data_IF_314036440890
#
_entry.id   IF_314036440890
#
_cell.length_a   1.000
_cell.length_b   1.000
_cell.length_c   1.000
_cell.angle_alpha   90.00
_cell.angle_beta   90.00
_cell.angle_gamma   90.00
#
_symmetry.space_group_name_H-M   'P 1'
#
loop_
_entity.id
_entity.type
_entity.pdbx_description
1 polymer ?
#
# COMPACT_ATOMS: atom_id res chain seq x y z
N UNK A 1 -26.89 -32.00 -4.93
CA UNK A 1 -28.43 -31.63 -4.49
C UNK A 1 -28.39 -32.13 -3.17
N UNK A 2 -28.38 -31.06 -1.94
CA UNK A 2 -29.51 -29.93 -1.94
C UNK A 2 -28.49 -28.97 -0.79
N UNK A 3 -27.77 -28.29 -0.48
CA UNK A 3 -28.06 -27.37 0.01
C UNK A 3 -29.33 -26.81 1.07
N UNK A 4 -28.43 -26.37 2.70
CA UNK A 4 -29.14 -25.51 3.19
C UNK A 4 -28.22 -25.28 4.48
N UNK A 5 -27.53 -24.38 4.50
CA UNK A 5 -28.45 -22.52 5.06
C UNK A 5 -28.14 -21.98 6.29
N UNK A 6 -26.89 -21.89 6.44
CA UNK A 6 -26.86 -21.11 8.19
C UNK A 6 -26.28 -19.61 7.75
N UNK A 7 -27.18 -18.55 7.54
CA UNK A 7 -27.16 -17.35 7.67
C UNK A 7 -26.09 -17.04 8.90
N UNK A 8 -24.79 -16.21 9.08
CA UNK A 8 -24.83 -15.37 9.78
C UNK A 8 -25.48 -13.80 9.82
N UNK A 9 -26.57 -14.09 10.50
CA UNK A 9 -26.49 -12.23 10.98
C UNK A 9 -26.00 -11.99 11.91
N UNK A 10 -25.49 -10.76 11.92
CA UNK A 10 -24.68 -9.88 13.05
C UNK A 10 -25.78 -9.78 14.43
N UNK A 11 -25.72 -10.03 15.55
CA UNK A 11 -25.84 -9.33 16.89
C UNK A 11 -25.64 -7.88 16.91
N UNK A 12 -26.12 -6.69 16.83
CA UNK A 12 -25.79 -5.70 17.20
C UNK A 12 -26.07 -5.37 18.56
N UNK A 13 -25.15 -4.75 19.60
CA UNK A 13 -25.80 -3.65 20.30
C UNK A 13 -24.84 -2.81 20.83
N UNK A 14 -25.02 -1.70 20.12
CA UNK A 14 -26.05 -0.63 20.92
C UNK A 14 -24.84 0.20 22.29
N UNK A 15 -24.50 1.30 21.89
CA UNK A 15 -23.83 2.65 22.74
C UNK A 15 -24.12 2.72 23.93
N UNK A 16 -23.33 3.76 24.56
CA UNK A 16 -22.89 5.24 24.33
C UNK A 16 -22.40 5.64 25.34
N UNK A 17 -20.86 6.50 24.87
CA UNK A 17 -20.78 7.89 25.78
C UNK A 17 -19.38 8.56 24.99
N UNK A 18 -19.99 9.70 24.86
CA UNK A 18 -19.43 11.48 24.64
C UNK A 18 -18.68 11.89 23.42
N UNK A 19 -19.05 12.48 22.51
CA UNK A 19 -18.63 13.49 21.41
C UNK A 19 -18.26 14.06 23.20
N UNK A 20 -17.05 15.05 22.77
CA UNK A 20 -16.55 16.53 22.73
C UNK A 20 -16.24 17.09 21.49
N UNK A 21 -17.45 17.93 20.69
CA UNK A 21 -16.89 18.76 19.80
C UNK A 21 -15.88 20.08 20.64
N UNK A 22 -15.03 20.04 19.90
CA UNK A 22 -14.00 21.19 20.60
C UNK A 22 -14.36 22.14 19.13
N UNK A 23 -15.16 22.93 18.95
CA UNK A 23 -15.23 23.94 18.07
C UNK A 23 -14.15 24.76 18.02
N UNK A 24 -13.29 25.07 17.41
CA UNK A 24 -11.61 25.77 17.19
C UNK A 24 -11.88 26.95 16.16
N UNK A 25 -12.29 28.19 17.05
CA UNK A 25 -12.01 29.47 15.81
C UNK A 25 -10.92 30.02 14.82
N UNK A 26 -11.55 29.83 13.35
CA UNK A 26 -10.27 31.04 12.80
C UNK A 26 -10.01 32.00 12.99
N UNK A 27 -8.51 32.01 13.89
CA UNK A 27 -8.04 33.50 14.01
C UNK A 27 -6.76 33.36 13.26
N UNK A 28 -6.16 34.15 12.24
CA UNK A 28 -4.71 34.65 11.73
C UNK A 28 -3.66 34.01 11.91
N UNK A 29 -2.83 33.57 10.64
CA UNK A 29 -1.38 33.26 10.42
C UNK A 29 -0.64 34.74 10.69
N UNK A 30 0.83 34.06 11.21
CA UNK A 30 1.57 34.78 10.62
C UNK A 30 3.09 34.49 11.51
N UNK A 31 3.00 33.60 12.96
CA UNK A 31 3.94 33.62 14.27
C UNK A 31 4.79 32.61 14.69
N UNK A 32 3.93 31.39 13.85
CA UNK A 32 3.92 30.17 14.42
C UNK A 32 4.99 29.33 13.79
N UNK A 33 6.44 30.01 12.60
CA UNK A 33 7.01 29.04 12.11
C UNK A 33 8.68 29.07 12.38
N UNK A 34 8.46 29.77 14.03
CA UNK A 34 10.34 29.69 14.28
C UNK A 34 10.25 28.81 15.61
N UNK A 35 9.07 28.08 15.88
CA UNK A 35 8.88 27.58 17.47
C UNK A 35 9.21 25.91 17.20
N UNK A 36 8.26 25.93 15.91
CA UNK A 36 8.35 24.24 16.25
C UNK A 36 10.00 23.68 15.69
N UNK A 37 10.89 24.01 15.59
CA UNK A 37 12.13 23.75 15.45
C UNK A 37 13.31 23.27 16.32
N UNK A 38 12.38 23.20 17.88
CA UNK A 38 13.20 23.16 18.67
C UNK A 38 12.15 22.07 19.80
N UNK A 39 11.14 22.00 19.64
CA UNK A 39 10.24 21.37 20.99
C UNK A 39 10.11 19.71 20.26
N UNK A 40 10.26 19.57 19.07
CA UNK A 40 10.29 18.09 18.69
C UNK A 40 11.76 17.17 19.15
N UNK A 41 12.81 17.39 20.06
CA UNK A 41 13.78 16.79 20.48
C UNK A 41 13.90 16.66 22.09
N UNK A 42 12.78 17.16 22.80
CA UNK A 42 13.24 16.65 24.74
C UNK A 42 11.69 16.48 24.84
N UNK A 43 11.25 15.95 25.51
CA UNK A 43 10.12 15.59 26.49
C UNK A 43 9.33 14.88 26.10
N UNK A 44 8.69 14.09 26.37
CA UNK A 44 8.37 13.00 27.44
C UNK A 44 8.13 11.51 27.22
N UNK A 45 8.89 10.48 27.29
CA UNK A 45 8.88 10.19 28.96
C UNK A 45 7.50 9.69 29.13
N UNK A 46 7.31 8.03 28.79
CA UNK A 46 6.89 6.96 29.93
C UNK A 46 5.14 6.91 29.95
N UNK A 47 4.88 7.22 28.94
CA UNK A 47 3.40 6.38 28.97
C UNK A 47 3.99 4.72 28.54
N UNK A 48 4.30 4.20 29.75
CA UNK A 48 4.04 2.56 29.52
C UNK A 48 2.39 2.71 29.41
N UNK A 49 2.15 2.33 28.34
CA UNK A 49 0.37 2.15 28.03
C UNK A 49 1.29 0.61 28.54
N UNK A 50 -0.26 0.36 30.09
CA UNK A 50 -0.35 -0.92 30.64
C UNK A 50 -0.66 -1.99 29.47
N UNK A 51 0.41 -3.02 29.11
CA UNK A 51 0.33 -4.02 28.28
C UNK A 51 -1.19 -4.62 28.69
N UNK A 52 -2.36 -4.16 28.07
CA UNK A 52 -3.26 -4.99 27.77
C UNK A 52 -3.38 -6.03 26.56
N UNK A 53 -2.83 -7.16 27.45
CA UNK A 53 -2.85 -8.93 26.67
C UNK A 53 -3.30 -8.62 25.72
N UNK A 54 -3.33 -7.86 24.96
CA UNK A 54 -4.40 -7.99 23.15
C UNK A 54 -4.04 -9.06 22.31
N UNK A 55 -3.37 -9.75 23.11
CA UNK A 55 -2.56 -11.60 22.38
C UNK A 55 -3.45 -12.71 22.75
N UNK A 56 -4.62 -12.08 24.04
CA UNK A 56 -4.97 -13.58 24.60
C UNK A 56 -6.86 -13.00 24.67
N UNK A 57 -7.10 -13.01 23.53
CA UNK A 57 -9.24 -13.36 23.28
C UNK A 57 -9.52 -14.81 24.04
N UNK A 58 -10.55 -14.59 24.61
CA UNK A 58 -11.09 -15.75 25.37
C UNK A 58 -12.38 -16.30 24.48
N UNK A 59 -12.58 -17.12 23.93
CA UNK A 59 -13.41 -18.39 23.29
C UNK A 59 -14.25 -18.88 24.10
N UNK A 60 -15.16 -19.09 23.69
CA UNK A 60 -15.98 -20.28 24.49
C UNK A 60 -16.42 -21.08 23.29
N UNK A 61 -16.25 -22.39 23.91
CA UNK A 61 -15.79 -23.57 22.69
C UNK A 61 -17.67 -24.48 23.86
N UNK A 62 -17.90 -24.79 22.85
CA UNK A 62 -19.50 -25.36 23.29
C UNK A 62 -19.65 -27.17 22.51
N UNK A 63 -19.43 -27.97 23.75
CA UNK A 63 -19.79 -29.34 23.19
C UNK A 63 -21.19 -29.49 22.53
N UNK A 64 -21.14 -30.38 21.54
CA UNK A 64 -23.02 -31.02 21.36
C UNK A 64 -23.52 -31.29 22.52
N UNK A 65 -22.91 -31.95 24.17
CA UNK A 65 -23.69 -31.85 25.36
C UNK A 65 -24.35 -30.41 25.26
N UNK A 66 -23.84 -29.39 25.29
CA UNK A 66 -24.06 -27.99 25.84
C UNK A 66 -23.20 -27.59 26.41
N UNK A 67 -21.72 -28.08 27.13
CA UNK A 67 -20.98 -27.88 28.18
C UNK A 67 -20.14 -26.97 27.43
N UNK A 68 -20.43 -25.50 27.79
CA UNK A 68 -19.05 -24.36 27.47
C UNK A 68 -18.08 -24.61 28.19
N UNK A 69 -16.76 -24.36 27.54
CA UNK A 69 -15.38 -24.13 28.40
C UNK A 69 -14.78 -22.91 27.47
N UNK A 70 -14.16 -21.98 28.66
CA UNK A 70 -13.68 -21.05 28.19
C UNK A 70 -12.07 -21.42 27.73
N UNK A 71 -11.90 -20.76 26.37
CA UNK A 71 -10.24 -21.21 26.45
C UNK A 71 -9.75 -19.82 26.21
N UNK A 72 -8.34 -19.25 26.58
CA UNK A 72 -7.85 -18.94 26.64
C UNK A 72 -6.82 -19.17 25.02
N UNK A 73 -7.18 -18.83 23.51
CA UNK A 73 -6.63 -18.57 22.06
C UNK A 73 -5.51 -17.68 21.99
N UNK A 74 -4.73 -17.84 21.31
CA UNK A 74 -3.46 -16.98 20.99
C UNK A 74 -4.06 -16.48 19.85
N UNK A 75 -4.15 -15.46 19.29
CA UNK A 75 -4.58 -15.39 18.01
C UNK A 75 -3.17 -14.77 17.32
N UNK A 76 -2.77 -15.14 16.10
CA UNK A 76 -1.69 -14.75 15.16
C UNK A 76 -2.27 -13.65 15.01
N UNK A 77 -1.19 -12.86 13.73
CA UNK A 77 -0.71 -11.48 12.93
C UNK A 77 -2.36 -11.46 11.95
N UNK A 78 -2.71 -12.46 11.78
CA UNK A 78 -4.04 -12.67 10.45
C UNK A 78 -5.14 -12.85 11.36
N UNK A 79 -5.10 -12.53 12.73
CA UNK A 79 -6.51 -12.82 13.35
C UNK A 79 -6.82 -14.74 13.36
N UNK A 80 -6.12 -14.91 13.37
CA UNK A 80 -6.24 -16.82 13.36
C UNK A 80 -5.82 -17.03 13.90
N UNK A 81 -7.04 -17.61 14.79
CA UNK A 81 -6.87 -18.18 16.81
C UNK A 81 -6.12 -19.64 16.94
N UNK A 82 -5.30 -19.70 16.59
CA UNK A 82 -4.72 -21.29 17.39
C UNK A 82 -4.65 -21.56 18.43
N UNK A 83 -4.40 -23.05 18.57
CA UNK A 83 -3.86 -23.85 19.82
C UNK A 83 -3.06 -23.36 20.68
N UNK A 84 -3.50 -23.11 22.26
CA UNK A 84 -2.05 -22.52 23.41
C UNK A 84 -0.87 -23.24 23.16
N UNK A 85 -0.05 -22.31 22.90
CA UNK A 85 1.83 -23.28 22.63
C UNK A 85 2.20 -24.17 23.71
N UNK A 86 1.99 -25.51 23.22
CA UNK A 86 2.26 -26.24 24.29
C UNK A 86 3.56 -26.34 25.04
N UNK A 87 4.65 -25.01 25.05
CA UNK A 87 5.83 -25.07 25.58
C UNK A 87 5.92 -23.65 25.71
N UNK A 88 6.50 -23.34 27.10
CA UNK A 88 7.29 -22.42 27.36
C UNK A 88 8.16 -21.28 26.18
N UNK A 89 8.95 -22.34 25.69
CA UNK A 89 9.58 -21.70 24.22
C UNK A 89 9.15 -21.44 23.44
N UNK A 90 8.22 -21.99 22.41
CA UNK A 90 7.12 -21.85 21.77
C UNK A 90 6.77 -20.49 21.92
N UNK A 91 5.72 -19.84 23.36
CA UNK A 91 5.09 -18.64 23.61
C UNK A 91 5.87 -17.67 23.42
N UNK A 92 7.59 -18.08 24.26
CA UNK A 92 8.69 -16.90 23.99
C UNK A 92 8.87 -16.32 22.07
N UNK A 93 8.68 -17.53 21.26
CA UNK A 93 8.67 -17.18 19.92
C UNK A 93 7.92 -16.45 19.44
N UNK A 94 6.92 -17.00 19.46
CA UNK A 94 5.85 -16.30 19.56
C UNK A 94 5.62 -15.00 19.53
N UNK A 95 6.05 -14.81 21.03
CA UNK A 95 5.50 -13.11 21.23
C UNK A 95 7.12 -12.52 20.70
N UNK A 96 7.96 -12.80 20.35
CA UNK A 96 9.12 -12.15 19.85
C UNK A 96 8.80 -11.88 18.17
N UNK A 97 8.11 -12.83 17.55
CA UNK A 97 7.82 -12.47 15.73
C UNK A 97 6.42 -11.70 16.04
N UNK A 98 5.64 -11.63 16.84
CA UNK A 98 4.60 -10.85 17.34
C UNK A 98 5.46 -8.92 17.85
N UNK A 99 6.10 -8.93 18.30
CA UNK A 99 6.54 -7.88 18.52
C UNK A 99 7.30 -7.12 17.56
N UNK A 100 8.23 -8.14 16.54
CA UNK A 100 8.39 -7.73 15.53
C UNK A 100 7.71 -7.50 14.30
N UNK A 101 6.43 -8.10 13.83
CA UNK A 101 5.70 -7.62 13.29
C UNK A 101 5.07 -6.01 13.69
N UNK A 102 4.45 -6.33 14.85
CA UNK A 102 4.65 -5.13 15.29
C UNK A 102 4.72 -3.71 15.08
N UNK A 103 6.27 -3.94 15.39
CA UNK A 103 7.33 -2.93 15.05
C UNK A 103 7.08 -2.68 13.73
N UNK A 104 7.32 -3.45 12.53
CA UNK A 104 7.04 -3.74 11.29
C UNK A 104 5.91 -3.21 10.54
N UNK A 105 4.79 -3.31 11.56
CA UNK A 105 3.48 -2.40 10.80
C UNK A 105 3.49 -1.03 11.00
N UNK A 106 3.79 -1.06 12.55
CA UNK A 106 3.95 0.79 13.10
C UNK A 106 4.96 1.55 11.72
N UNK A 107 5.88 1.01 11.75
CA UNK A 107 6.96 1.54 10.52
C UNK A 107 6.07 1.67 9.06
N UNK A 108 5.38 0.86 8.47
CA UNK A 108 4.76 0.89 7.27
C UNK A 108 3.40 1.87 7.61
N UNK A 109 2.87 2.01 8.43
CA UNK A 109 1.48 2.59 8.54
C UNK A 109 2.25 4.24 8.78
N UNK A 110 3.40 4.50 9.30
CA UNK A 110 3.80 5.95 9.41
C UNK A 110 4.34 6.00 7.57
N UNK A 111 4.84 5.76 7.33
CA UNK A 111 5.11 5.47 5.93
C UNK A 111 3.89 5.74 4.86
N UNK A 112 3.21 4.66 4.84
CA UNK A 112 1.81 4.88 4.35
C UNK A 112 1.23 6.17 4.19
N UNK A 113 1.20 7.22 5.34
CA UNK A 113 0.44 8.40 6.05
C UNK A 113 1.32 9.07 5.49
N UNK A 114 2.77 9.23 5.30
CA UNK A 114 3.42 10.27 4.54
C UNK A 114 3.42 10.04 2.94
N UNK A 115 3.38 9.23 2.47
CA UNK A 115 2.94 8.72 0.92
C UNK A 115 2.32 9.41 0.53
N UNK A 116 1.04 8.92 1.82
CA UNK A 116 -0.35 9.97 0.99
C UNK A 116 -0.33 11.40 1.31
N UNK A 117 0.19 11.87 2.49
CA UNK A 117 0.38 13.43 2.36
C UNK A 117 1.14 14.20 0.73
N UNK A 118 2.25 12.99 0.80
CA UNK A 118 3.37 13.32 -0.41
C UNK A 118 2.05 13.92 -1.89
N UNK A 119 1.21 12.47 -2.06
CA UNK A 119 0.47 12.59 -3.17
C UNK A 119 0.10 13.62 -3.17
N UNK A 120 -1.07 14.25 -2.16
CA UNK A 120 -2.04 15.44 -1.95
C UNK A 120 -1.14 16.71 -2.20
N UNK A 121 0.22 16.83 -1.49
CA UNK A 121 1.17 17.84 -1.86
C UNK A 121 1.30 17.89 -3.22
N UNK A 122 1.44 16.85 -4.24
CA UNK A 122 1.42 16.91 -5.46
C UNK A 122 0.09 17.16 -6.02
N UNK A 123 -0.59 17.02 -5.89
CA UNK A 123 -1.68 17.29 -6.57
C UNK A 123 -2.13 18.85 -6.25
N UNK A 124 -1.99 19.19 -5.19
CA UNK A 124 -2.50 20.75 -4.50
C UNK A 124 -1.28 21.58 -5.36
N UNK A 125 -0.19 21.43 -5.85
CA UNK A 125 0.73 21.80 -6.33
C UNK A 125 0.47 21.86 -8.30
N UNK A 126 -0.44 20.87 -8.53
CA UNK A 126 -0.26 21.02 -9.91
C UNK A 126 -1.13 22.00 -10.52
N UNK A 127 -0.41 22.80 -11.33
CA UNK A 127 -0.94 23.99 -12.33
C UNK A 127 -1.36 23.42 -13.69
N UNK A 128 -2.36 24.28 -14.25
CA UNK A 128 -2.80 23.81 -15.55
C UNK A 128 -1.67 24.09 -16.70
N UNK A 129 -0.88 24.56 -16.52
CA UNK A 129 0.96 24.92 -17.33
C UNK A 129 1.62 23.70 -17.26
N UNK A 130 1.87 23.23 -15.90
CA UNK A 130 2.88 22.42 -15.28
C UNK A 130 2.08 20.54 -16.16
N UNK A 131 0.61 20.42 -15.92
CA UNK A 131 -0.24 19.54 -16.70
C UNK A 131 0.56 19.23 -17.94
N UNK A 132 -0.07 20.72 -18.90
CA UNK A 132 0.29 20.91 -19.75
C UNK A 132 2.09 20.32 -20.39
N UNK A 133 2.20 21.01 -19.83
CA UNK A 133 4.20 20.13 -19.99
C UNK A 133 4.15 18.77 -19.69
N UNK A 134 3.62 18.45 -18.63
CA UNK A 134 3.55 16.88 -18.27
C UNK A 134 3.23 16.32 -19.74
N UNK A 135 2.10 16.50 -20.23
CA UNK A 135 1.23 15.82 -21.15
C UNK A 135 2.14 15.71 -22.46
N UNK A 136 2.68 17.19 -23.02
CA UNK A 136 4.00 16.97 -23.82
C UNK A 136 5.02 15.98 -23.71
N UNK A 137 5.40 15.91 -22.41
CA UNK A 137 6.78 14.77 -22.35
C UNK A 137 6.15 13.20 -22.35
N UNK A 138 4.92 13.52 -21.74
CA UNK A 138 4.52 11.87 -21.35
C UNK A 138 3.55 11.73 -22.58
N UNK A 139 3.70 11.86 -23.99
CA UNK A 139 2.70 11.82 -24.89
C UNK A 139 2.13 10.60 -25.27
N UNK A 140 1.05 10.18 -25.28
CA UNK A 140 0.47 8.62 -25.68
C UNK A 140 -0.11 8.73 -27.15
N UNK A 141 0.43 8.15 -28.08
CA UNK A 141 0.29 8.13 -29.91
C UNK A 141 -1.03 7.50 -29.42
N UNK A 142 -2.21 7.84 -30.23
CA UNK A 142 -3.71 7.22 -30.95
C UNK A 142 -3.40 5.32 -30.57
N UNK A 143 -4.26 4.76 -29.87
CA UNK A 143 -4.81 3.70 -30.02
C UNK A 143 -5.95 2.68 -30.97
N UNK A 144 -6.20 1.27 -30.98
CA UNK A 144 -6.14 0.83 -30.01
C UNK A 144 -4.62 0.44 -29.37
N UNK A 145 -4.67 0.08 -28.17
CA UNK A 145 -3.21 -0.82 -27.47
C UNK A 145 -4.00 -2.37 -27.08
N UNK A 146 -3.16 -3.20 -27.84
CA UNK A 146 -3.06 -4.47 -27.40
C UNK A 146 -2.36 -5.36 -26.31
N UNK A 147 -2.78 -5.82 -25.38
CA UNK A 147 -1.62 -6.96 -24.58
C UNK A 147 -0.52 -7.72 -25.37
N UNK A 148 0.61 -7.66 -25.09
CA UNK A 148 1.74 -8.38 -25.45
C UNK A 148 2.22 -9.24 -24.92
N UNK A 149 2.00 -10.70 -25.62
CA UNK A 149 2.01 -11.36 -24.77
C UNK A 149 3.68 -12.17 -25.58
N UNK A 150 3.83 -11.97 -26.69
CA UNK A 150 4.80 -12.26 -27.13
C UNK A 150 6.46 -12.21 -26.87
N UNK A 151 7.52 -13.22 -27.12
CA UNK A 151 8.49 -13.64 -26.96
C UNK A 151 9.60 -12.38 -26.89
N UNK A 152 9.47 -11.65 -27.93
CA UNK A 152 10.02 -10.31 -28.28
C UNK A 152 9.34 -9.24 -27.41
N UNK A 153 8.47 -9.15 -27.00
CA UNK A 153 7.52 -8.21 -25.31
C UNK A 153 8.23 -8.50 -24.13
N UNK A 154 8.86 -10.20 -24.25
CA UNK A 154 9.62 -10.46 -23.00
C UNK A 154 10.93 -9.69 -22.92
N UNK A 155 11.25 -10.21 -23.93
CA UNK A 155 12.49 -9.11 -23.81
C UNK A 155 12.94 -7.47 -23.84
N UNK A 156 11.25 -7.09 -23.79
CA UNK A 156 11.46 -5.50 -23.07
C UNK A 156 11.51 -5.06 -21.62
N UNK A 157 11.34 -6.22 -20.98
CA UNK A 157 11.48 -6.36 -19.59
C UNK A 157 12.68 -6.46 -19.31
N UNK A 158 13.90 -6.80 -19.77
CA UNK A 158 15.01 -6.97 -19.68
C UNK A 158 15.63 -5.73 -19.99
N UNK A 159 15.49 -5.28 -21.15
CA UNK A 159 15.26 -3.87 -21.54
C UNK A 159 14.78 -2.38 -20.32
N UNK A 160 13.33 -2.66 -19.79
CA UNK A 160 13.16 -2.05 -18.71
C UNK A 160 14.06 -2.04 -17.51
N UNK A 161 14.00 -3.86 -17.06
CA UNK A 161 14.91 -3.78 -15.93
C UNK A 161 16.38 -2.75 -16.04
N UNK A 162 16.92 -2.82 -17.27
CA UNK A 162 18.47 -2.44 -17.71
C UNK A 162 17.84 -0.67 -17.03
N UNK A 163 17.10 -0.08 -17.57
CA UNK A 163 16.92 1.44 -17.38
C UNK A 163 16.42 1.55 -16.51
N UNK A 164 15.65 1.17 -15.52
CA UNK A 164 15.53 1.24 -14.24
C UNK A 164 17.26 0.70 -12.96
N UNK A 165 17.55 -0.18 -13.88
CA UNK A 165 19.11 -0.50 -13.00
C UNK A 165 19.84 0.60 -12.60
N UNK A 166 19.86 2.06 -12.90
CA UNK A 166 20.86 2.86 -13.19
C UNK A 166 21.03 4.16 -11.66
N UNK A 167 19.52 4.43 -11.09
CA UNK A 167 19.44 5.10 -9.43
C UNK A 167 18.79 4.17 -8.95
N UNK A 168 18.19 3.43 -8.92
CA UNK A 168 17.27 2.56 -8.02
C UNK A 168 17.19 1.02 -7.45
N UNK A 169 18.07 0.13 -8.58
CA UNK A 169 18.00 -0.94 -8.41
C UNK A 169 19.32 -1.32 -7.49
N UNK A 170 19.03 -1.28 -5.74
CA UNK A 170 20.19 -2.19 -5.13
C UNK A 170 19.15 -3.19 -4.83
N UNK A 171 18.48 -3.94 -5.04
CA UNK A 171 17.77 -5.78 -4.56
C UNK A 171 16.59 -5.20 -3.84
N UNK A 172 16.43 -3.91 -4.07
CA UNK A 172 14.97 -3.02 -3.24
C UNK A 172 13.27 -3.16 -3.88
N UNK A 173 13.33 -3.39 -4.84
CA UNK A 173 12.42 -3.73 -5.70
C UNK A 173 11.65 -4.80 -5.44
N UNK A 174 10.55 -5.44 -5.02
CA UNK A 174 9.41 -6.00 -5.18
C UNK A 174 8.68 -6.22 -6.26
N UNK A 175 8.55 -7.27 -7.55
CA UNK A 175 7.58 -7.20 -8.51
C UNK A 175 6.15 -7.52 -8.10
N UNK A 176 5.00 -6.39 -8.53
CA UNK A 176 4.01 -6.89 -8.06
C UNK A 176 3.12 -7.52 -9.22
N UNK A 177 3.09 -6.27 -10.11
CA UNK A 177 2.38 -6.41 -12.02
C UNK A 177 2.54 -6.39 -12.66
N UNK A 178 2.97 -6.60 -13.82
CA UNK A 178 3.58 -6.16 -15.34
C UNK A 178 2.69 -6.20 -16.35
N UNK A 179 2.80 -5.76 -17.23
CA UNK A 179 2.07 -6.12 -18.26
C UNK A 179 2.88 -4.98 -19.73
N UNK A 180 2.63 -5.33 -20.73
CA UNK A 180 2.82 -4.54 -22.00
C UNK A 180 1.91 -4.53 -23.17
N UNK A 181 1.74 -3.07 -23.52
CA UNK A 181 0.46 -2.94 -24.54
C UNK A 181 1.60 -2.23 -25.79
N UNK A 182 1.01 -3.01 -27.05
CA UNK A 182 1.76 -2.28 -28.16
C UNK A 182 0.31 -1.75 -29.54
N UNK A 183 0.35 -1.00 -29.74
CA UNK A 183 -0.36 -0.83 -31.10
C UNK A 183 0.17 -1.14 -32.28
N UNK A 184 -0.81 -1.25 -33.10
CA UNK A 184 -0.32 -1.77 -34.93
C UNK A 184 0.81 -0.52 -35.57
N UNK A 185 1.12 0.13 -35.25
CA UNK A 185 2.33 1.22 -35.15
C UNK A 185 3.53 0.91 -35.08
N UNK A 186 3.35 -0.19 -33.89
CA UNK A 186 3.93 -0.74 -33.53
C UNK A 186 4.70 -0.28 -32.01
N UNK A 187 3.97 0.96 -31.50
CA UNK A 187 4.41 1.59 -30.29
C UNK A 187 3.55 1.23 -29.10
N UNK A 188 5.23 0.70 -28.24
CA UNK A 188 4.51 0.07 -26.96
C UNK A 188 5.02 0.67 -26.20
N UNK A 189 4.11 -0.01 -24.71
CA UNK A 189 4.37 0.80 -23.25
C UNK A 189 4.57 -0.06 -22.53
N UNK A 190 5.68 -0.29 -21.70
CA UNK A 190 5.90 -1.24 -20.52
C UNK A 190 4.81 -0.46 -19.28
N UNK A 191 4.13 -1.55 -18.66
CA UNK A 191 3.40 -1.09 -17.40
C UNK A 191 3.86 -1.58 -16.21
N UNK A 192 4.15 -1.08 -15.36
CA UNK A 192 5.23 -2.01 -14.29
C UNK A 192 4.61 -1.59 -12.84
N UNK A 193 3.93 -2.47 -11.92
CA UNK A 193 3.78 -2.12 -10.45
C UNK A 193 4.81 -2.56 -9.89
N UNK A 194 5.45 -1.76 -8.70
CA UNK A 194 6.09 -2.45 -7.72
C UNK A 194 6.70 -1.72 -6.27
N UNK A 195 7.21 -2.38 -5.52
CA UNK A 195 7.72 -1.92 -4.22
C UNK A 195 8.94 -1.57 -3.28
N UNK A 196 9.01 -0.09 -3.22
CA UNK A 196 10.46 0.28 -2.89
C UNK A 196 11.09 0.27 -1.56
N UNK A 197 11.92 -0.91 -1.22
CA UNK A 197 12.17 -0.62 0.36
C UNK A 197 12.96 0.44 0.86
N UNK A 198 12.25 1.09 1.93
CA UNK A 198 13.00 2.52 1.96
C UNK A 198 13.95 2.35 3.19
N UNK A 199 14.67 3.43 3.56
CA UNK A 199 15.94 3.28 4.65
C UNK A 199 15.62 2.65 5.52
N UNK A 200 14.19 3.10 5.94
CA UNK A 200 13.68 2.65 7.82
C UNK A 200 12.85 1.38 7.58
N UNK A 201 13.02 0.47 6.36
CA UNK A 201 12.21 -0.47 5.99
C UNK A 201 10.95 -0.58 5.48
N UNK A 202 10.39 0.17 5.73
CA UNK A 202 9.27 0.41 4.83
C UNK A 202 9.17 0.01 3.41
N UNK A 203 7.92 -0.14 2.92
CA UNK A 203 7.89 -0.11 1.61
C UNK A 203 6.92 0.53 0.94
N UNK A 204 7.42 1.31 -0.10
CA UNK A 204 6.80 2.44 -0.69
C UNK A 204 6.32 2.04 -1.91
N UNK A 205 4.85 2.12 -2.41
CA UNK A 205 4.83 1.43 -3.83
C UNK A 205 4.86 2.64 -4.96
N UNK A 206 5.26 1.97 -6.13
CA UNK A 206 5.60 2.49 -7.18
C UNK A 206 5.02 2.00 -8.35
N UNK A 207 4.26 3.02 -8.94
CA UNK A 207 3.48 2.83 -10.61
C UNK A 207 4.43 3.32 -11.65
N UNK A 208 4.93 2.34 -12.60
CA UNK A 208 5.77 3.00 -13.41
C UNK A 208 5.23 3.27 -14.90
N UNK A 209 5.52 3.72 -16.09
CA UNK A 209 5.08 3.37 -17.30
C UNK A 209 6.34 3.93 -18.50
N UNK A 210 6.92 2.95 -19.20
CA UNK A 210 7.85 3.10 -20.23
C UNK A 210 7.59 2.90 -21.45
N UNK A 211 7.79 4.08 -21.83
CA UNK A 211 7.49 4.39 -23.70
C UNK A 211 9.20 3.95 -24.50
N UNK A 212 8.65 3.14 -25.31
CA UNK A 212 9.10 3.16 -27.07
C UNK A 212 9.87 4.52 -26.95
N UNK A 213 9.41 5.32 -26.80
CA UNK A 213 9.12 6.89 -27.17
C UNK A 213 10.76 7.39 -26.14
N UNK A 214 10.94 6.40 -25.07
CA UNK A 214 12.19 6.67 -24.45
C UNK A 214 11.93 7.45 -22.92
N UNK A 215 11.02 7.74 -22.91
CA UNK A 215 10.51 8.41 -21.50
C UNK A 215 9.94 7.36 -20.57
N UNK A 216 10.37 7.84 -18.95
CA UNK A 216 9.94 6.77 -18.11
C UNK A 216 8.94 7.37 -17.18
N UNK A 217 8.09 7.28 -17.21
CA UNK A 217 7.22 8.09 -15.87
C UNK A 217 7.07 6.89 -14.94
N UNK A 218 6.76 7.97 -13.32
CA UNK A 218 6.55 7.38 -11.87
C UNK A 218 5.65 7.91 -11.73
N UNK A 219 4.81 6.92 -10.92
CA UNK A 219 3.48 7.43 -10.11
C UNK A 219 3.72 8.25 -8.87
N UNK A 220 4.62 8.19 -8.27
CA UNK A 220 4.88 9.07 -7.12
C UNK A 220 5.76 10.26 -7.39
N UNK A 221 6.49 10.46 -8.84
CA UNK A 221 7.15 12.01 -9.18
C UNK A 221 6.21 12.25 -9.30
N UNK A 222 5.01 12.15 -10.31
CA UNK A 222 3.93 12.99 -11.59
C UNK A 222 2.78 12.95 -10.12
N UNK A 223 2.62 12.08 -9.43
CA UNK A 223 0.87 12.27 -8.88
C UNK A 223 0.26 11.00 -9.57
N UNK A 224 -0.55 10.54 -8.33
CA UNK A 224 -1.29 9.21 -8.87
C UNK A 224 -2.42 10.26 -9.81
N UNK A 225 -2.78 11.26 -9.85
CA UNK A 225 -4.17 11.69 -10.82
C UNK A 225 -4.02 11.92 -12.36
N UNK A 226 -2.31 12.32 -12.61
CA UNK A 226 -1.68 12.33 -13.63
C UNK A 226 -1.32 11.33 -14.20
N UNK A 227 -0.47 10.28 -13.22
CA UNK A 227 -0.43 8.62 -13.72
C UNK A 227 -1.19 8.24 -14.25
N UNK A 228 -2.85 7.94 -13.51
CA UNK A 228 -3.90 7.61 -14.17
C UNK A 228 -4.39 7.38 -15.53
N UNK A 229 -4.39 9.36 -15.44
CA UNK A 229 -4.68 10.02 -16.86
C UNK A 229 -3.67 9.00 -18.30
N UNK A 230 -2.12 8.85 -18.02
CA UNK A 230 -1.81 8.31 -18.82
C UNK A 230 -1.59 6.95 -19.08
N UNK A 231 -2.04 6.48 -17.64
CA UNK A 231 -2.27 4.82 -17.72
C UNK A 231 -3.06 3.82 -18.54
N UNK A 232 -4.49 4.79 -18.48
CA UNK A 232 -6.07 4.89 -18.88
C UNK A 232 -5.41 4.81 -20.79
N UNK A 233 -4.55 5.70 -21.44
CA UNK A 233 -4.05 5.60 -22.36
C UNK A 233 -3.16 4.90 -22.82
N UNK A 234 -1.93 4.59 -21.92
CA UNK A 234 -1.31 3.41 -22.80
C UNK A 234 -0.75 2.06 -22.19
N UNK A 235 -1.64 2.08 -20.95
CA UNK A 235 -1.92 0.56 -20.41
C UNK A 235 -2.66 -0.28 -20.35
N UNK A 236 -3.83 0.71 -20.63
CA UNK A 236 -5.25 -0.53 -20.50
C UNK A 236 -5.38 -0.81 -22.48
N UNK A 237 -5.03 -2.24 -22.05
CA UNK A 237 -5.87 -2.90 -23.08
C UNK A 237 -6.56 -2.71 -23.87
N UNK A 238 -7.15 -3.10 -25.35
CA UNK A 238 -8.65 -3.31 -25.72
C UNK A 238 -9.17 -4.47 -25.50
N UNK A 239 -8.58 -5.51 -24.74
CA UNK A 239 -8.44 -7.15 -24.35
C UNK A 239 -8.29 -8.21 -25.21
N UNK A 240 -7.67 -7.20 -26.61
CA UNK A 240 -6.99 -8.21 -27.79
C UNK A 240 -5.53 -8.49 -27.22
N UNK A 241 -5.31 -9.98 -27.62
CA UNK A 241 -3.63 -10.00 -27.38
C UNK A 241 -2.56 -10.51 -28.81
N UNK A 242 -1.30 -10.34 -28.20
CA UNK A 242 -0.45 -10.37 -29.67
C UNK A 242 0.42 -11.66 -28.89
N UNK A 243 -0.46 -12.56 -29.72
CA UNK A 243 0.99 -13.72 -29.52
C UNK A 243 2.52 -13.82 -30.17
N UNK A 244 2.32 -13.34 -31.63
CA UNK A 244 3.07 -13.48 -32.15
C UNK A 244 5.11 -12.72 -32.21
#
# INVERSE_FOLDING_TARGET
MDVSGCKTRPCGSIRDSSEKVMRMKRQNLAGLVVVLCVAMMCGSALAFDRDDDSHVVWHMFCDRNGKCVERKEYCDIDHRCISVPATKQEKAERLHQYALWKKKNLIQQKQYRQDLKVQEMIAENQTPELLEELRKKYSVLPGPYHECRSKECKNLYEYFYEKLNKPIIGKDIMELSSNITVNDSGNWFICYSGQKIMNNGAVQKHDWIMSNAGWLLDSYVVGDGFYEEIYKQACQSDGEVIWQ
#
